data_IF_472302985650
#
_entry.id   IF_472302985650
#
_cell.length_a   1.000
_cell.length_b   1.000
_cell.length_c   1.000
_cell.angle_alpha   90.00
_cell.angle_beta   90.00
_cell.angle_gamma   90.00
#
_symmetry.space_group_name_H-M   'P 1'
#
loop_
_entity.id
_entity.type
_entity.pdbx_description
1 polymer ?
#
# COMPACT_ATOMS: atom_id res chain seq x y z
N UNK A 1 -25.41 -49.26 13.29
CA UNK A 1 -24.61 -49.21 14.89
C UNK A 1 -23.14 -48.59 13.81
N UNK A 2 -22.88 -47.48 14.05
CA UNK A 2 -22.37 -46.98 15.23
C UNK A 2 -20.58 -47.45 14.96
N UNK A 3 -19.56 -46.79 14.89
CA UNK A 3 -19.57 -44.45 15.05
C UNK A 3 -18.79 -44.12 14.42
N UNK A 4 -18.68 -42.56 13.95
CA UNK A 4 -17.96 -42.04 13.35
C UNK A 4 -17.02 -41.77 14.56
N UNK A 5 -15.94 -41.15 13.95
CA UNK A 5 -14.70 -40.62 14.45
C UNK A 5 -13.84 -39.56 14.11
N UNK A 6 -14.48 -38.08 13.86
CA UNK A 6 -14.28 -36.87 12.89
C UNK A 6 -13.67 -36.01 14.28
N UNK A 7 -12.40 -36.24 14.06
CA UNK A 7 -11.49 -35.10 15.60
C UNK A 7 -11.17 -33.67 14.88
N UNK A 8 -12.57 -32.82 15.36
CA UNK A 8 -12.70 -31.26 15.30
C UNK A 8 -11.38 -30.39 15.84
N UNK A 9 -10.35 -30.18 15.21
CA UNK A 9 -9.44 -29.20 15.57
C UNK A 9 -10.14 -27.98 15.63
N UNK A 10 -10.29 -27.48 16.80
CA UNK A 10 -10.97 -26.00 17.73
C UNK A 10 -9.17 -25.26 17.23
N UNK A 11 -9.13 -25.01 16.46
CA UNK A 11 -7.83 -23.67 16.17
C UNK A 11 -8.80 -22.47 16.91
N UNK A 12 -8.33 -22.04 18.21
CA UNK A 12 -8.45 -20.76 18.79
C UNK A 12 -7.92 -20.02 17.88
N UNK A 13 -8.11 -19.01 16.96
CA UNK A 13 -8.01 -17.98 16.55
C UNK A 13 -7.12 -16.73 17.58
N UNK A 14 -5.91 -16.62 17.94
CA UNK A 14 -5.64 -15.39 18.75
C UNK A 14 -5.52 -14.17 17.88
N UNK A 15 -6.07 -13.13 18.34
CA UNK A 15 -6.31 -11.59 17.46
C UNK A 15 -5.08 -11.34 17.45
N UNK A 16 -4.70 -11.52 15.99
CA UNK A 16 -3.44 -10.66 15.44
C UNK A 16 -3.57 -9.38 15.25
N UNK A 17 -3.42 -8.65 15.14
CA UNK A 17 -3.05 -7.19 14.50
C UNK A 17 -3.81 -6.82 13.35
N UNK A 18 -4.77 -7.60 13.06
CA UNK A 18 -5.91 -7.47 11.98
C UNK A 18 -6.73 -6.27 12.25
N UNK A 19 -6.57 -5.21 11.38
CA UNK A 19 -7.41 -3.93 11.66
C UNK A 19 -8.43 -4.02 10.37
N UNK A 20 -9.60 -5.03 10.93
CA UNK A 20 -10.51 -4.85 9.78
C UNK A 20 -11.51 -3.56 9.88
N UNK A 21 -10.95 -2.41 9.04
CA UNK A 21 -11.36 -2.10 8.01
C UNK A 21 -13.11 -1.83 8.19
N UNK A 22 -13.90 -2.95 7.97
CA UNK A 22 -15.24 -3.21 7.49
C UNK A 22 -15.81 -2.94 8.75
N UNK A 23 -15.47 -3.07 9.82
CA UNK A 23 -16.64 -2.88 11.21
C UNK A 23 -17.07 -1.87 11.43
N UNK A 24 -16.88 -0.43 10.48
CA UNK A 24 -17.37 0.69 10.81
C UNK A 24 -18.39 0.93 9.70
N UNK A 25 -18.60 -0.02 8.85
CA UNK A 25 -20.10 0.17 8.01
C UNK A 25 -20.95 -0.57 8.39
N UNK A 26 -21.30 -1.22 9.83
CA UNK A 26 -21.90 -1.67 10.59
C UNK A 26 -23.16 -0.87 11.66
N UNK A 27 -21.85 0.16 12.65
CA UNK A 27 -22.05 0.41 14.04
C UNK A 27 -23.52 2.20 13.70
N UNK A 28 -24.10 2.08 12.34
CA UNK A 28 -24.93 3.01 12.34
C UNK A 28 -26.45 2.35 12.37
N UNK A 29 -26.98 1.43 12.78
CA UNK A 29 -28.44 1.23 12.89
C UNK A 29 -28.06 0.41 14.43
N UNK A 30 -29.26 0.87 14.71
CA UNK A 30 -29.57 -0.02 16.63
C UNK A 30 -28.60 0.59 17.76
N UNK A 31 -29.03 1.40 18.53
CA UNK A 31 -29.16 1.96 19.60
C UNK A 31 -30.05 2.60 20.65
N UNK A 32 -31.16 2.43 20.25
CA UNK A 32 -32.68 2.91 20.84
C UNK A 32 -32.66 2.30 22.09
N UNK A 33 -32.89 3.17 23.51
CA UNK A 33 -33.37 3.26 24.70
C UNK A 33 -32.83 1.58 25.46
N UNK A 34 -32.51 2.34 26.12
CA UNK A 34 -31.99 1.10 27.54
C UNK A 34 -31.96 1.85 28.67
N UNK A 35 -32.62 1.41 30.23
CA UNK A 35 -32.55 2.60 31.15
C UNK A 35 -31.43 1.59 31.99
N UNK A 36 -31.39 2.31 33.20
CA UNK A 36 -30.23 2.43 34.08
C UNK A 36 -30.50 0.99 35.35
N UNK A 37 -29.65 0.47 35.44
CA UNK A 37 -29.34 -0.53 37.42
C UNK A 37 -28.49 -0.02 37.72
N UNK A 38 -28.54 0.62 39.32
CA UNK A 38 -26.70 0.60 39.94
C UNK A 38 -27.50 -1.01 41.12
N UNK A 39 -26.44 -1.87 41.55
CA UNK A 39 -26.41 -1.81 42.55
C UNK A 39 -25.27 -2.42 43.31
N UNK A 40 -25.21 -1.95 44.79
CA UNK A 40 -24.42 -1.95 45.45
C UNK A 40 -24.16 -3.50 46.13
N UNK A 41 -22.53 -3.82 46.24
CA UNK A 41 -22.95 -4.69 47.98
C UNK A 41 -21.46 -4.40 48.34
N UNK A 42 -21.46 -4.53 49.74
CA UNK A 42 -20.15 -3.88 50.65
C UNK A 42 -19.32 -5.02 51.22
N UNK A 43 -18.30 -4.14 51.91
CA UNK A 43 -17.84 -4.70 53.75
C UNK A 43 -17.63 -6.45 54.07
N UNK A 44 -16.55 -6.69 54.32
CA UNK A 44 -15.99 -6.55 54.93
C UNK A 44 -14.35 -7.13 55.48
N UNK A 45 -13.71 -6.99 56.54
CA UNK A 45 -12.41 -6.23 57.20
C UNK A 45 -11.48 -6.73 57.49
N UNK A 46 -10.89 -6.16 58.31
CA UNK A 46 -9.64 -6.77 59.27
C UNK A 46 -7.91 -6.92 58.43
N UNK A 47 -7.10 -5.70 58.92
CA UNK A 47 -6.42 -6.09 59.43
C UNK A 47 -5.16 -6.47 59.74
N UNK A 48 -4.18 -6.19 60.49
CA UNK A 48 -3.10 -5.39 60.75
C UNK A 48 -1.47 -5.16 60.81
N UNK A 49 -0.52 -4.95 60.65
CA UNK A 49 -0.08 -3.91 61.27
C UNK A 49 1.36 -3.58 60.99
N UNK A 50 1.59 -1.70 60.95
CA UNK A 50 2.88 -1.36 61.41
C UNK A 50 4.22 -1.67 60.63
N UNK A 51 5.26 -1.34 60.40
CA UNK A 51 5.71 -0.11 61.18
C UNK A 51 7.18 0.03 60.15
N UNK A 52 7.82 1.34 59.73
CA UNK A 52 7.88 3.44 60.73
C UNK A 52 8.35 3.86 59.45
N UNK A 53 7.75 4.91 59.31
CA UNK A 53 8.94 5.98 58.66
C UNK A 53 9.63 6.64 59.66
N UNK A 54 10.68 7.63 59.48
CA UNK A 54 10.54 8.92 59.27
C UNK A 54 11.19 10.31 58.62
N UNK A 55 10.39 11.10 58.21
CA UNK A 55 10.67 12.50 58.35
C UNK A 55 11.88 13.02 57.28
N UNK A 56 12.13 14.58 56.32
CA UNK A 56 11.04 15.64 56.67
C UNK A 56 11.70 16.76 55.71
N UNK A 57 10.54 17.40 55.33
CA UNK A 57 10.24 19.34 54.82
C UNK A 57 10.44 18.86 53.26
N UNK A 58 9.73 20.02 53.09
CA UNK A 58 8.40 20.57 53.33
C UNK A 58 8.57 22.36 53.50
N UNK A 59 7.92 23.07 52.13
CA UNK A 59 7.63 24.61 52.62
C UNK A 59 6.33 24.36 51.15
N UNK A 60 5.56 25.28 51.05
CA UNK A 60 4.94 25.92 51.71
C UNK A 60 5.71 27.50 51.26
N UNK A 61 5.00 28.76 50.39
CA UNK A 61 3.49 28.70 50.30
C UNK A 61 3.35 29.09 48.36
N UNK A 62 1.99 29.61 48.64
CA UNK A 62 1.09 30.99 48.91
C UNK A 62 -0.08 31.13 48.12
N UNK A 63 -1.35 31.38 48.37
CA UNK A 63 -2.24 31.66 47.49
C UNK A 63 -2.38 32.76 46.44
N UNK A 64 -3.19 32.46 45.45
CA UNK A 64 -3.98 34.06 45.27
C UNK A 64 -5.03 33.63 44.32
N UNK A 65 -5.86 34.63 44.43
CA UNK A 65 -7.68 33.89 44.12
C UNK A 65 -8.45 35.12 43.27
N UNK A 66 -8.43 35.08 42.23
CA UNK A 66 -9.24 35.66 41.08
C UNK A 66 -10.50 35.11 40.25
N UNK A 67 -11.75 35.85 40.64
CA UNK A 67 -13.13 35.12 40.09
C UNK A 67 -13.66 35.89 38.78
N UNK A 68 -13.61 35.25 37.65
CA UNK A 68 -14.57 36.16 36.74
C UNK A 68 -15.64 35.11 36.41
N UNK A 69 -16.83 35.83 37.11
CA UNK A 69 -18.43 35.97 36.67
C UNK A 69 -18.08 36.61 35.30
N UNK A 70 -18.56 35.98 34.00
CA UNK A 70 -19.76 35.89 33.33
C UNK A 70 -19.92 35.99 31.72
N UNK A 71 -20.52 35.25 30.87
CA UNK A 71 -22.31 35.43 30.58
C UNK A 71 -22.75 34.15 29.73
N UNK A 72 -23.43 33.59 30.60
CA UNK A 72 -23.98 32.60 29.47
C UNK A 72 -25.50 33.74 28.74
N UNK A 73 -25.13 33.71 27.43
CA UNK A 73 -26.14 34.60 26.62
C UNK A 73 -27.15 32.92 25.66
N UNK A 74 -28.65 32.63 25.79
CA UNK A 74 -29.15 31.75 24.92
C UNK A 74 -29.22 32.71 23.79
N UNK A 75 -29.51 31.57 22.64
CA UNK A 75 -29.51 33.17 21.32
C UNK A 75 -30.43 31.62 19.98
N UNK A 76 -31.67 31.99 20.38
CA UNK A 76 -32.82 31.22 19.49
C UNK A 76 -32.52 30.20 18.35
N UNK A 77 -33.18 29.39 18.56
CA UNK A 77 -33.78 28.22 17.25
C UNK A 77 -33.78 28.76 15.99
N UNK A 78 -33.72 28.76 14.94
CA UNK A 78 -34.78 29.20 13.44
C UNK A 78 -34.47 27.91 12.29
N UNK A 79 -35.96 27.40 12.67
CA UNK A 79 -36.07 26.49 10.86
C UNK A 79 -37.45 27.18 10.36
N UNK A 80 -37.42 26.81 9.22
CA UNK A 80 -37.33 25.58 8.04
C UNK A 80 -36.88 26.78 6.67
N UNK A 81 -36.81 25.63 5.81
CA UNK A 81 -36.54 25.47 4.40
C UNK A 81 -36.40 24.40 4.31
N UNK A 82 -37.19 24.05 2.86
CA UNK A 82 -37.40 22.87 2.35
C UNK A 82 -36.65 22.03 1.26
N UNK A 83 -36.49 20.97 0.98
CA UNK A 83 -35.62 20.27 0.43
C UNK A 83 -35.47 20.23 -1.48
N UNK A 84 -34.63 20.75 -1.36
CA UNK A 84 -33.62 20.61 -2.61
C UNK A 84 -33.32 19.33 -2.90
N UNK A 85 -33.85 18.16 -3.64
CA UNK A 85 -33.41 17.06 -4.22
C UNK A 85 -32.65 16.89 -5.12
N UNK A 86 -31.15 16.88 -4.17
CA UNK A 86 -29.65 16.58 -4.73
C UNK A 86 -29.54 15.34 -5.34
N UNK A 87 -29.52 15.22 -6.85
CA UNK A 87 -29.63 13.82 -7.40
C UNK A 87 -28.03 13.32 -6.98
N UNK A 88 -28.16 12.38 -6.50
CA UNK A 88 -26.74 11.40 -6.09
C UNK A 88 -26.79 11.25 -7.16
N UNK A 89 -25.49 11.48 -8.01
CA UNK A 89 -24.90 10.78 -9.14
C UNK A 89 -23.95 10.14 -8.33
N UNK A 90 -24.48 8.69 -8.98
CA UNK A 90 -22.96 7.67 -8.53
C UNK A 90 -21.78 8.10 -8.67
N UNK A 91 -20.69 7.17 -7.83
CA UNK A 91 -19.17 8.41 -8.14
C UNK A 91 -18.47 7.20 -9.37
N UNK A 92 -19.41 5.93 -8.72
CA UNK A 92 -18.63 5.36 -9.75
C UNK A 92 -18.91 5.64 -11.37
N UNK A 93 -20.18 6.03 -11.80
CA UNK A 93 -20.94 7.04 -12.90
C UNK A 93 -19.89 8.42 -13.51
N UNK A 94 -19.50 8.94 -12.49
CA UNK A 94 -18.58 10.14 -12.41
C UNK A 94 -16.98 9.67 -12.92
N UNK A 95 -16.70 8.35 -12.42
CA UNK A 95 -14.91 8.14 -12.23
C UNK A 95 -15.14 7.68 -13.97
N UNK A 96 -16.42 6.83 -14.21
CA UNK A 96 -16.36 6.11 -15.73
C UNK A 96 -16.39 7.22 -16.66
N UNK A 97 -17.40 8.33 -16.15
CA UNK A 97 -17.19 9.58 -17.10
C UNK A 97 -16.26 10.00 -17.59
N UNK A 98 -15.29 10.80 -16.48
CA UNK A 98 -14.18 11.32 -16.46
C UNK A 98 -13.21 10.27 -17.79
N UNK A 99 -12.94 8.92 -17.35
CA UNK A 99 -12.24 7.66 -17.89
C UNK A 99 -13.00 7.99 -19.15
N UNK A 100 -13.61 8.08 -19.71
CA UNK A 100 -14.37 8.13 -21.16
C UNK A 100 -13.93 9.30 -21.68
N UNK A 101 -14.16 10.34 -21.17
CA UNK A 101 -13.65 11.94 -21.48
C UNK A 101 -11.85 11.73 -21.78
N UNK A 102 -11.35 11.48 -21.09
CA UNK A 102 -9.70 11.35 -21.18
C UNK A 102 -9.41 9.92 -22.45
N UNK A 103 -10.25 9.41 -22.48
CA UNK A 103 -9.99 8.47 -23.57
C UNK A 103 -10.23 8.98 -25.06
N UNK A 104 -11.37 9.99 -25.03
CA UNK A 104 -11.64 10.52 -26.28
C UNK A 104 -10.72 11.95 -26.56
N UNK A 105 -10.01 12.21 -25.45
CA UNK A 105 -8.66 12.92 -25.95
C UNK A 105 -7.76 12.50 -26.62
N UNK A 106 -7.36 11.45 -25.90
CA UNK A 106 -6.16 10.97 -26.35
C UNK A 106 -6.44 10.18 -27.69
N UNK A 107 -7.33 9.76 -28.15
CA UNK A 107 -7.80 9.94 -29.31
C UNK A 107 -7.65 10.40 -30.87
N UNK A 108 -8.11 11.61 -30.17
CA UNK A 108 -8.36 13.41 -31.16
C UNK A 108 -6.94 13.25 -31.23
N UNK A 109 -5.30 13.26 -29.86
CA UNK A 109 -4.55 13.64 -30.23
C UNK A 109 -3.53 12.94 -31.31
N UNK A 110 -4.46 11.47 -31.36
CA UNK A 110 -3.36 10.21 -31.74
C UNK A 110 -4.17 10.64 -33.50
N UNK A 111 -5.11 11.07 -33.80
CA UNK A 111 -5.66 11.27 -35.14
C UNK A 111 -5.46 12.20 -35.53
N UNK A 112 -4.84 13.73 -34.58
CA UNK A 112 -3.91 14.81 -35.23
C UNK A 112 -2.62 14.33 -35.71
N UNK A 113 -2.32 13.46 -34.86
CA UNK A 113 -0.23 13.38 -35.00
C UNK A 113 -0.65 12.93 -35.99
N UNK A 114 -1.48 11.58 -36.85
CA UNK A 114 -1.49 10.55 -37.88
C UNK A 114 -1.77 11.81 -38.91
N UNK A 115 -2.79 12.11 -39.07
CA UNK A 115 -2.90 13.63 -40.49
C UNK A 115 -1.77 14.47 -40.54
N UNK A 116 -1.12 14.88 -39.34
CA UNK A 116 0.64 15.49 -39.26
C UNK A 116 1.30 14.73 -40.36
N UNK A 117 1.67 13.44 -40.03
CA UNK A 117 2.41 12.55 -40.64
C UNK A 117 2.25 12.22 -42.07
N UNK A 118 0.42 11.83 -42.46
CA UNK A 118 0.15 11.72 -43.78
C UNK A 118 0.31 12.84 -44.69
N UNK A 119 0.72 14.35 -44.01
CA UNK A 119 0.33 15.81 -45.07
C UNK A 119 2.01 15.98 -46.05
N UNK A 120 2.78 14.99 -44.66
CA UNK A 120 4.33 15.50 -45.11
C UNK A 120 4.99 14.44 -46.10
N UNK A 121 4.73 13.88 -47.06
CA UNK A 121 4.55 12.60 -47.52
C UNK A 121 4.73 12.44 -49.15
N UNK A 122 4.30 13.55 -49.55
CA UNK A 122 4.01 13.90 -51.27
C UNK A 122 5.67 14.50 -51.57
N UNK A 123 6.41 13.60 -51.81
CA UNK A 123 7.93 14.50 -53.13
C UNK A 123 8.88 12.73 -52.70
N UNK A 124 8.99 11.92 -53.49
CA UNK A 124 9.46 10.46 -53.45
C UNK A 124 9.20 10.73 -54.94
N UNK A 125 9.86 10.86 -55.94
CA UNK A 125 9.73 10.03 -57.49
C UNK A 125 10.25 8.89 -57.94
N UNK A 126 9.27 7.67 -58.44
CA UNK A 126 9.97 6.52 -58.59
C UNK A 126 10.61 7.11 -59.98
N UNK A 127 11.99 6.59 -59.89
CA UNK A 127 12.65 6.13 -61.19
C UNK A 127 12.42 4.97 -61.97
N UNK A 128 11.56 4.69 -63.13
CA UNK A 128 12.04 3.27 -63.60
C UNK A 128 12.97 3.30 -65.05
N UNK A 129 13.99 2.91 -64.67
CA UNK A 129 14.89 2.03 -65.69
C UNK A 129 14.69 0.42 -66.42
N UNK A 130 14.37 0.40 -66.98
CA UNK A 130 14.42 -1.11 -67.49
C UNK A 130 15.97 -1.54 -68.46
N UNK A 131 16.63 -2.76 -67.60
CA UNK A 131 16.55 -3.60 -69.05
C UNK A 131 16.72 -5.09 -68.78
N UNK A 132 17.33 -6.06 -69.56
CA UNK A 132 16.36 -7.22 -70.42
C UNK A 132 18.06 -8.03 -70.15
N UNK A 133 17.03 -9.33 -70.42
CA UNK A 133 17.47 -10.64 -70.80
C UNK A 133 17.89 -11.45 -69.42
N UNK A 134 18.39 -12.46 -68.88
CA UNK A 134 18.27 -13.85 -69.31
C UNK A 134 17.50 -15.00 -68.98
N UNK A 135 17.69 -16.28 -70.40
CA UNK A 135 17.07 -17.35 -69.43
C UNK A 135 17.85 -18.45 -68.68
N UNK A 136 17.47 -19.06 -68.62
CA UNK A 136 17.43 -20.79 -68.70
C UNK A 136 16.99 -21.53 -67.66
N UNK A 137 16.31 -22.42 -68.24
CA UNK A 137 16.10 -24.45 -68.18
C UNK A 137 14.99 -24.66 -66.62
N UNK A 138 14.03 -25.24 -67.00
CA UNK A 138 13.19 -26.19 -66.40
C UNK A 138 14.25 -27.33 -66.59
N UNK A 139 13.90 -27.90 -65.32
CA UNK A 139 14.93 -30.00 -65.47
C UNK A 139 13.71 -30.44 -63.91
N UNK A 140 12.42 -31.17 -64.40
CA UNK A 140 12.04 -32.07 -63.71
C UNK A 140 12.98 -33.06 -62.80
N UNK A 141 12.57 -33.28 -61.70
CA UNK A 141 13.10 -34.89 -61.24
C UNK A 141 11.89 -34.56 -59.86
N UNK A 142 11.43 -35.95 -59.89
CA UNK A 142 10.08 -36.53 -59.10
C UNK A 142 10.68 -37.69 -57.82
N UNK A 143 11.00 -37.02 -56.99
CA UNK A 143 11.00 -37.45 -55.57
C UNK A 143 9.56 -37.40 -55.00
N UNK A 144 8.86 -38.45 -54.47
CA UNK A 144 7.77 -38.38 -52.93
C UNK A 144 8.53 -39.71 -52.09
N UNK A 145 7.86 -39.45 -51.35
CA UNK A 145 7.45 -38.89 -49.78
C UNK A 145 8.75 -38.75 -48.58
N UNK A 146 9.32 -38.12 -48.17
CA UNK A 146 9.29 -38.42 -46.24
C UNK A 146 8.43 -37.49 -45.76
N UNK A 147 8.06 -38.18 -44.44
CA UNK A 147 7.04 -37.56 -43.53
C UNK A 147 7.94 -36.95 -42.49
N UNK A 148 7.40 -35.42 -42.66
CA UNK A 148 6.83 -34.92 -40.75
C UNK A 148 6.34 -33.66 -41.13
N UNK A 149 5.22 -33.18 -39.63
CA UNK A 149 4.93 -31.85 -39.48
C UNK A 149 4.13 -31.09 -40.18
N UNK A 150 2.68 -31.24 -40.44
CA UNK A 150 1.33 -30.77 -40.77
C UNK A 150 1.08 -30.23 -39.08
N UNK A 151 1.21 -29.16 -38.87
CA UNK A 151 0.41 -28.08 -37.71
C UNK A 151 -0.62 -28.72 -37.46
N UNK A 152 -0.95 -29.08 -36.30
CA UNK A 152 -1.65 -29.30 -35.29
C UNK A 152 -2.44 -28.22 -34.41
N UNK A 153 -3.46 -27.63 -35.39
CA UNK A 153 -4.22 -26.43 -35.15
C UNK A 153 -5.16 -27.02 -33.94
N UNK A 154 -4.93 -26.86 -32.98
CA UNK A 154 -4.95 -27.61 -31.35
C UNK A 154 -6.27 -26.25 -30.96
N UNK A 155 -7.32 -26.66 -31.18
CA UNK A 155 -8.86 -26.04 -30.85
C UNK A 155 -8.58 -25.73 -29.35
N UNK A 156 -7.91 -24.30 -28.80
CA UNK A 156 -8.18 -24.23 -27.78
C UNK A 156 -9.60 -23.89 -26.98
N UNK A 157 -9.59 -24.82 -26.23
CA UNK A 157 -10.80 -24.76 -25.07
C UNK A 157 -10.04 -23.75 -24.13
N UNK A 158 -10.92 -22.58 -24.69
CA UNK A 158 -11.17 -21.93 -23.51
C UNK A 158 -11.54 -21.70 -21.71
N UNK A 159 -10.55 -22.73 -20.79
CA UNK A 159 -11.03 -22.62 -19.76
C UNK A 159 -11.44 -21.65 -18.78
N UNK A 160 -13.05 -21.76 -19.37
CA UNK A 160 -13.76 -20.69 -18.39
C UNK A 160 -13.94 -20.65 -17.03
N UNK A 161 -12.67 -21.89 -15.97
CA UNK A 161 -12.66 -21.79 -14.78
C UNK A 161 -11.43 -21.09 -14.53
N UNK A 162 -10.81 -20.97 -15.33
CA UNK A 162 -9.42 -20.17 -14.85
C UNK A 162 -9.43 -18.68 -15.10
N UNK A 163 -10.47 -17.96 -15.56
CA UNK A 163 -10.70 -16.96 -16.25
C UNK A 163 -12.05 -16.82 -14.61
N UNK A 164 -12.14 -17.33 -14.23
CA UNK A 164 -13.30 -17.11 -12.77
C UNK A 164 -12.60 -17.25 -11.77
N UNK A 165 -11.31 -18.06 -11.60
CA UNK A 165 -10.41 -17.78 -10.24
C UNK A 165 -9.81 -16.60 -10.25
N UNK A 166 -9.39 -16.34 -11.75
CA UNK A 166 -8.16 -14.86 -12.22
C UNK A 166 -9.04 -13.78 -11.70
N UNK A 167 -10.45 -13.53 -12.14
CA UNK A 167 -11.38 -12.72 -10.98
C UNK A 167 -11.31 -12.71 -9.76
N UNK A 168 -11.36 -13.62 -9.06
CA UNK A 168 -10.97 -13.59 -7.72
C UNK A 168 -10.07 -13.89 -6.66
N UNK A 169 -8.78 -13.24 -7.32
CA UNK A 169 -7.80 -13.85 -6.30
C UNK A 169 -7.71 -12.81 -5.53
N UNK A 170 -7.85 -12.70 -4.01
CA UNK A 170 -7.45 -11.54 -3.56
C UNK A 170 -5.89 -11.54 -2.85
N UNK A 171 -5.19 -10.38 -3.57
CA UNK A 171 -3.81 -10.78 -2.70
C UNK A 171 -3.66 -10.14 -1.04
N UNK A 172 -2.75 -11.11 -0.52
CA UNK A 172 -2.47 -10.63 0.98
C UNK A 172 -0.98 -9.76 0.78
N UNK A 173 -1.27 -8.69 1.39
CA UNK A 173 -0.08 -7.72 1.58
C UNK A 173 0.21 -7.38 2.82
N UNK A 174 1.88 -7.64 3.03
CA UNK A 174 1.93 -7.12 4.73
C UNK A 174 2.83 -5.82 4.06
N UNK A 175 2.30 -5.06 5.01
CA UNK A 175 2.75 -3.57 4.96
C UNK A 175 4.03 -3.60 6.29
N UNK A 176 5.08 -3.43 6.50
CA UNK A 176 6.11 -3.51 7.82
C UNK A 176 6.67 -2.09 7.98
N UNK A 177 6.11 -1.69 9.01
CA UNK A 177 7.21 -0.24 9.84
C UNK A 177 8.17 -0.71 9.79
N UNK A 178 9.36 -0.29 9.55
CA UNK A 178 10.44 -0.45 10.72
C UNK A 178 10.75 -0.12 11.43
N UNK A 179 11.46 -0.27 12.01
CA UNK A 179 12.02 0.04 13.71
C UNK A 179 11.10 -0.60 14.75
N UNK A 180 10.94 0.72 15.73
CA UNK A 180 9.76 0.43 16.93
C UNK A 180 10.00 0.09 18.53
N UNK A 181 9.90 0.92 19.46
CA UNK A 181 10.57 0.46 20.36
C UNK A 181 11.96 0.94 21.31
N UNK A 182 12.28 0.21 21.99
CA UNK A 182 14.16 -0.25 21.66
C UNK A 182 14.47 0.45 20.61
N UNK A 183 14.02 -0.08 19.58
CA UNK A 183 15.14 0.48 18.49
C UNK A 183 14.20 1.64 17.48
N UNK A 184 15.01 2.69 17.79
CA UNK A 184 14.28 3.75 16.73
C UNK A 184 14.34 4.26 15.43
N UNK A 185 14.92 3.21 15.17
CA UNK A 185 15.41 3.62 13.68
C UNK A 185 16.71 4.62 13.64
N UNK A 186 16.75 5.28 12.71
CA UNK A 186 18.10 6.53 12.55
C UNK A 186 16.94 7.71 12.97
N UNK A 187 17.81 8.73 13.47
CA UNK A 187 17.04 10.20 13.74
C UNK A 187 18.23 11.30 12.86
N UNK A 188 17.47 12.30 12.55
CA UNK A 188 17.99 13.66 11.72
C UNK A 188 18.85 14.78 13.03
N UNK A 189 19.46 14.95 12.23
CA UNK A 189 20.75 15.48 12.40
C UNK A 189 20.70 16.45 13.88
N UNK A 190 19.32 16.56 14.22
CA UNK A 190 18.84 17.51 15.49
C UNK A 190 18.39 16.92 16.61
N UNK A 191 18.19 15.53 16.40
CA UNK A 191 17.57 14.14 16.44
C UNK A 191 16.13 14.58 18.28
N UNK A 192 15.46 14.76 16.59
CA UNK A 192 13.96 15.02 17.07
C UNK A 192 12.78 14.36 16.30
N UNK A 193 13.26 14.08 14.62
CA UNK A 193 13.02 13.19 13.88
C UNK A 193 13.30 11.51 13.79
N UNK A 194 12.45 10.74 14.28
CA UNK A 194 12.92 9.59 14.32
C UNK A 194 12.31 8.52 13.20
N UNK A 195 12.96 7.51 12.75
CA UNK A 195 12.44 6.50 11.35
C UNK A 195 11.31 5.56 11.73
N UNK A 196 10.99 5.46 12.95
CA UNK A 196 10.30 4.58 13.27
C UNK A 196 8.86 5.29 13.72
N UNK A 197 8.81 6.62 13.25
CA UNK A 197 7.56 7.53 13.47
C UNK A 197 7.28 7.35 12.12
N UNK A 198 8.14 7.98 11.24
CA UNK A 198 7.84 8.23 9.39
C UNK A 198 7.12 6.87 9.47
N UNK A 199 8.20 5.60 9.73
CA UNK A 199 7.65 4.47 8.63
C UNK A 199 6.31 4.09 9.23
N UNK A 200 6.11 4.22 10.28
CA UNK A 200 4.61 4.23 11.38
C UNK A 200 3.21 4.47 10.85
N UNK A 201 3.70 5.90 10.66
CA UNK A 201 2.56 6.96 9.71
C UNK A 201 2.58 6.73 8.36
N UNK A 202 3.47 6.20 7.69
CA UNK A 202 3.46 6.23 6.48
C UNK A 202 2.56 4.45 5.83
N UNK A 203 3.14 3.60 6.92
CA UNK A 203 3.01 2.07 6.62
C UNK A 203 1.52 2.34 7.12
N UNK A 204 0.66 3.08 8.75
CA UNK A 204 -0.38 3.44 8.34
C UNK A 204 -1.25 3.60 7.29
N UNK A 205 -0.56 4.82 6.81
CA UNK A 205 -1.85 5.52 5.64
C UNK A 205 -1.62 4.58 4.37
N UNK A 206 -0.66 3.38 4.24
CA UNK A 206 -0.65 3.22 3.08
C UNK A 206 -1.77 2.01 3.37
N UNK A 207 -1.70 1.30 4.59
CA UNK A 207 -2.60 -0.05 4.72
C UNK A 207 -4.19 0.69 4.91
N UNK A 208 -4.62 1.85 5.41
CA UNK A 208 -5.78 2.91 5.03
C UNK A 208 -6.35 2.26 3.88
N UNK A 209 -5.62 2.71 2.52
CA UNK A 209 -5.55 3.29 1.31
C UNK A 209 -5.73 1.78 0.80
N UNK A 210 -4.98 1.05 1.11
CA UNK A 210 -5.02 -0.65 0.23
C UNK A 210 -6.22 -1.36 0.40
N UNK A 211 -6.85 -0.57 2.00
CA UNK A 211 -7.94 -1.69 2.72
C UNK A 211 -9.10 -1.17 1.88
N UNK A 212 -9.30 -0.61 1.16
CA UNK A 212 -10.44 0.33 0.16
C UNK A 212 -10.80 -0.54 -1.13
N UNK A 213 -10.24 -1.66 -1.08
CA UNK A 213 -9.49 -2.13 -2.73
C UNK A 213 -10.46 -3.36 -2.60
N UNK A 214 -11.14 -3.81 -2.93
CA UNK A 214 -12.68 -5.31 -2.11
C UNK A 214 -11.58 -6.29 -3.10
N UNK A 215 -10.40 -6.41 -3.89
CA UNK A 215 -9.37 -7.68 -4.24
C UNK A 215 -8.53 -7.16 -3.47
N UNK A 216 -7.66 -6.81 -2.47
CA UNK A 216 -6.74 -6.57 -1.60
C UNK A 216 -6.82 -6.81 -0.32
N UNK A 217 -6.07 -7.88 0.74
CA UNK A 217 -6.24 -8.02 2.18
C UNK A 217 -4.90 -7.67 2.07
N UNK A 218 -5.17 -6.40 3.28
CA UNK A 218 -3.60 -5.30 4.08
C UNK A 218 -3.65 -5.73 5.06
N UNK A 219 -2.79 -5.99 5.72
CA UNK A 219 -2.20 -6.43 7.08
C UNK A 219 -0.90 -5.56 7.80
N UNK A 220 -0.93 -5.97 8.37
CA UNK A 220 0.30 -4.62 8.83
C UNK A 220 1.14 -5.14 10.73
N UNK A 221 2.44 -5.26 10.50
CA UNK A 221 3.21 -5.81 11.59
C UNK A 221 3.30 -5.43 12.54
N UNK A 222 3.11 -4.01 12.85
CA UNK A 222 2.77 -3.16 13.97
C UNK A 222 1.81 -2.25 13.37
N UNK A 223 1.30 -1.47 15.09
CA UNK A 223 0.33 -0.47 14.35
C UNK A 223 0.91 0.46 15.82
N UNK A 224 1.61 0.39 16.51
CA UNK A 224 1.88 1.07 17.91
C UNK A 224 3.44 1.15 17.82
N UNK A 225 3.98 1.92 18.73
CA UNK A 225 5.52 1.77 18.99
C UNK A 225 5.60 0.10 19.67
N UNK A 226 6.04 -0.43 18.86
CA UNK A 226 6.50 -1.69 19.09
C UNK A 226 7.31 -2.18 18.35
N UNK A 227 8.52 -2.68 18.77
CA UNK A 227 10.00 -3.30 18.12
C UNK A 227 9.25 -4.58 17.91
N UNK A 228 10.13 -5.16 16.73
CA UNK A 228 10.02 -6.55 16.46
C UNK A 228 10.90 -7.08 15.75
N UNK A 229 11.27 -8.21 15.63
CA UNK A 229 12.73 -9.08 15.61
C UNK A 229 12.40 -9.33 13.82
N UNK A 230 13.34 -9.61 13.06
CA UNK A 230 13.30 -9.60 11.93
C UNK A 230 12.45 -11.12 11.63
N UNK A 231 12.70 -12.26 12.62
CA UNK A 231 11.97 -13.48 12.47
C UNK A 231 10.53 -13.27 12.91
N UNK A 232 10.08 -12.77 13.97
CA UNK A 232 8.74 -11.79 14.06
C UNK A 232 8.16 -11.19 12.91
N UNK A 233 8.66 -10.46 12.20
CA UNK A 233 8.37 -9.92 10.97
C UNK A 233 7.64 -10.30 9.67
N UNK A 234 9.11 -11.80 9.39
CA UNK A 234 8.87 -12.92 8.61
C UNK A 234 8.08 -13.91 8.72
N UNK A 235 7.71 -14.33 10.14
CA UNK A 235 6.83 -15.38 10.34
C UNK A 235 5.35 -15.11 10.45
N UNK A 236 5.25 -13.65 10.77
CA UNK A 236 4.13 -13.10 10.44
C UNK A 236 3.86 -12.71 9.05
N UNK A 237 4.34 -12.47 8.05
CA UNK A 237 4.48 -12.64 6.94
C UNK A 237 3.58 -14.25 6.23
N UNK A 238 4.39 -14.86 6.92
CA UNK A 238 4.40 -16.98 6.44
C UNK A 238 2.93 -16.96 6.61
N UNK A 239 3.21 -16.41 8.20
CA UNK A 239 1.58 -16.95 8.87
C UNK A 239 0.28 -16.42 8.44
N UNK A 240 0.36 -15.77 7.71
CA UNK A 240 -1.09 -15.06 7.04
C UNK A 240 -1.04 -15.03 5.90
N UNK A 241 0.28 -16.04 5.00
CA UNK A 241 0.29 -16.33 3.64
C UNK A 241 0.36 -15.27 2.72
N UNK A 242 0.95 -14.32 2.82
CA UNK A 242 1.31 -13.19 2.09
C UNK A 242 1.77 -13.06 0.69
N UNK A 243 1.21 -12.81 -0.55
CA UNK A 243 1.58 -12.99 -1.79
C UNK A 243 2.83 -11.71 -2.10
N UNK A 244 3.16 -10.99 -1.00
CA UNK A 244 4.52 -9.03 -1.07
C UNK A 244 4.20 -9.01 0.20
N UNK A 245 5.38 -8.78 0.43
CA UNK A 245 6.01 -7.48 1.49
C UNK A 245 6.39 -6.11 1.47
N UNK A 246 5.55 -5.04 2.00
CA UNK A 246 6.43 -3.70 1.52
C UNK A 246 6.62 -3.79 2.82
N UNK A 247 8.07 -3.30 3.19
CA UNK A 247 8.61 -2.78 4.63
C UNK A 247 8.73 -1.28 4.53
N UNK A 248 8.58 -0.18 5.18
CA UNK A 248 9.04 0.89 5.09
C UNK A 248 9.80 1.18 6.17
N UNK A 249 10.85 2.62 5.78
CA UNK A 249 12.15 2.97 6.46
C UNK A 249 12.42 4.15 5.74
N UNK A 250 13.83 4.80 6.62
CA UNK A 250 14.11 5.73 6.14
C UNK A 250 15.67 5.39 5.35
N UNK A 251 16.39 6.21 4.81
CA UNK A 251 17.93 5.95 4.50
C UNK A 251 18.76 6.87 5.28
N UNK A 252 19.67 6.60 5.77
CA UNK A 252 20.59 7.55 6.09
C UNK A 252 22.15 7.71 6.06
N UNK A 253 22.81 8.53 5.89
CA UNK A 253 24.20 8.52 5.70
C UNK A 253 25.41 9.13 6.69
N UNK A 254 26.20 8.05 7.21
CA UNK A 254 26.82 8.21 8.36
C UNK A 254 27.43 9.40 8.50
N UNK A 255 28.24 9.60 7.49
CA UNK A 255 29.59 10.47 7.76
C UNK A 255 29.44 11.71 6.78
N UNK A 256 28.27 12.05 6.22
CA UNK A 256 27.74 13.23 5.26
C UNK A 256 26.19 13.36 5.25
N UNK A 257 25.61 14.42 4.94
CA UNK A 257 24.28 14.34 4.95
C UNK A 257 23.79 15.12 3.77
N UNK A 258 24.81 14.85 2.37
CA UNK A 258 24.28 15.13 1.06
C UNK A 258 23.80 14.29 0.29
N UNK A 259 23.38 13.30 0.74
CA UNK A 259 22.55 11.96 -0.39
C UNK A 259 21.13 12.57 0.21
N UNK A 260 19.89 12.62 -0.86
CA UNK A 260 18.69 13.01 -0.89
C UNK A 260 18.02 12.25 -1.72
N UNK A 261 17.06 12.15 -1.72
CA UNK A 261 16.37 10.98 -2.59
C UNK A 261 15.24 9.53 -2.20
N UNK A 262 14.51 8.78 -2.94
CA UNK A 262 13.84 8.00 -2.65
C UNK A 262 14.49 6.46 -3.45
N UNK A 263 15.08 5.83 -2.44
CA UNK A 263 15.03 4.36 -3.30
C UNK A 263 14.32 2.96 -2.74
N UNK A 264 14.09 1.80 -4.06
CA UNK A 264 13.37 0.97 -3.47
C UNK A 264 14.32 -0.62 -3.87
N UNK A 265 15.11 -0.87 -2.46
CA UNK A 265 15.51 -2.15 -2.70
C UNK A 265 14.67 -3.68 -2.67
N UNK A 266 15.23 -4.59 -3.30
CA UNK A 266 14.65 -5.58 -3.61
C UNK A 266 15.90 -6.77 -3.60
N UNK A 267 15.30 -8.05 -2.80
CA UNK A 267 16.42 -9.01 -3.46
C UNK A 267 16.16 -10.05 -4.87
N UNK A 268 16.97 -10.36 -5.26
CA UNK A 268 16.96 -11.60 -6.55
C UNK A 268 16.00 -12.63 -5.67
N UNK A 269 15.12 -12.66 -6.17
CA UNK A 269 14.36 -13.79 -5.72
C UNK A 269 13.64 -14.93 -6.95
N UNK A 270 14.93 -15.10 -8.37
CA UNK A 270 15.02 -15.77 -9.31
C UNK A 270 14.00 -15.40 -9.81
N UNK A 271 12.39 -14.80 -9.94
CA UNK A 271 11.32 -15.01 -10.60
C UNK A 271 11.26 -13.48 -11.22
N UNK A 272 11.52 -12.54 -10.51
CA UNK A 272 12.03 -11.34 -10.75
C UNK A 272 10.61 -10.16 -9.91
N UNK A 273 9.64 -11.07 -9.17
CA UNK A 273 8.66 -10.25 -8.60
C UNK A 273 8.82 -9.17 -7.73
N UNK A 274 9.94 -9.29 -6.85
CA UNK A 274 10.38 -8.59 -6.04
C UNK A 274 10.99 -7.08 -6.73
N UNK A 275 11.72 -7.78 -7.79
CA UNK A 275 12.21 -6.39 -8.56
C UNK A 275 11.24 -5.70 -9.35
N UNK A 276 10.18 -6.11 -9.96
CA UNK A 276 8.76 -5.84 -10.63
C UNK A 276 7.92 -4.61 -9.57
N UNK A 277 7.77 -5.48 -8.87
CA UNK A 277 7.14 -4.52 -7.41
C UNK A 277 7.70 -3.28 -6.69
N UNK A 278 9.41 -3.33 -6.65
CA UNK A 278 10.05 -2.06 -6.63
C UNK A 278 10.16 -1.20 -7.70
N UNK A 279 9.76 -1.63 -8.95
CA UNK A 279 10.18 -0.46 -10.52
C UNK A 279 8.57 0.31 -9.79
N UNK A 280 7.56 -0.78 -9.69
CA UNK A 280 6.35 0.08 -9.64
C UNK A 280 5.90 1.00 -8.94
N UNK A 281 6.78 0.47 -7.42
CA UNK A 281 6.69 1.21 -6.08
C UNK A 281 7.29 2.86 -6.30
N UNK A 282 8.79 2.55 -6.78
CA UNK A 282 10.03 3.26 -7.22
C UNK A 282 9.40 4.88 -7.63
N UNK A 283 9.09 4.17 -9.35
CA UNK A 283 7.99 5.14 -10.46
C UNK A 283 7.26 5.87 -9.84
N UNK A 284 6.24 5.21 -9.40
CA UNK A 284 5.10 5.63 -8.93
C UNK A 284 4.99 6.62 -8.02
N UNK A 285 5.37 6.23 -6.65
CA UNK A 285 5.95 7.26 -5.47
C UNK A 285 6.40 8.21 -5.48
N UNK A 286 7.73 8.51 -6.80
CA UNK A 286 7.99 9.17 -6.79
C UNK A 286 7.79 10.21 -8.19
N UNK A 287 6.82 10.05 -8.32
CA UNK A 287 5.39 11.07 -9.22
C UNK A 287 4.79 11.74 -8.54
N UNK A 288 4.48 11.29 -6.74
CA UNK A 288 3.40 11.90 -6.13
C UNK A 288 3.99 12.92 -5.40
N UNK A 289 4.98 13.24 -5.27
CA UNK A 289 6.07 14.18 -4.42
C UNK A 289 7.17 14.48 -4.73
N UNK A 290 8.03 15.77 -4.69
CA UNK A 290 8.84 16.43 -5.22
C UNK A 290 10.36 15.34 -4.64
N UNK A 291 10.74 14.42 -5.02
CA UNK A 291 11.77 13.83 -4.29
C UNK A 291 12.58 13.69 -5.34
N UNK A 292 13.87 13.17 -5.03
CA UNK A 292 15.17 12.51 -6.19
C UNK A 292 14.65 11.11 -6.42
N UNK A 293 14.11 10.28 -7.73
CA UNK A 293 14.35 9.53 -7.94
C UNK A 293 15.74 8.83 -8.00
N UNK A 294 15.99 7.79 -7.30
CA UNK A 294 17.12 7.30 -7.02
C UNK A 294 17.76 5.33 -7.66
N UNK A 295 16.39 4.98 -8.40
CA UNK A 295 15.69 3.54 -9.17
C UNK A 295 15.32 2.77 -8.02
N UNK A 296 16.04 1.37 -8.13
CA UNK A 296 15.59 0.23 -7.81
C UNK A 296 16.81 -0.11 -7.28
N UNK A 297 17.01 -0.88 -6.14
CA UNK A 297 18.78 -1.50 -5.65
C UNK A 297 18.51 -2.65 -5.66
N UNK A 298 19.34 -4.13 -5.47
CA UNK A 298 19.59 -5.21 -5.11
C UNK A 298 20.24 -5.19 -4.33
N UNK A 299 19.74 -5.61 -2.98
CA UNK A 299 19.91 -5.77 -1.74
C UNK A 299 20.14 -6.57 -0.94
N UNK A 300 21.16 -7.28 0.52
CA UNK A 300 21.17 -8.96 0.71
C UNK A 300 20.46 -8.45 2.42
N UNK A 301 19.72 -7.81 2.94
CA UNK A 301 18.86 -7.16 3.99
C UNK A 301 18.09 -8.35 4.54
N UNK A 302 18.32 -9.35 5.57
CA UNK A 302 17.50 -10.12 5.90
C UNK A 302 15.99 -10.32 5.50
N UNK A 303 16.04 -9.59 6.11
CA UNK A 303 13.62 -9.35 5.46
C UNK A 303 13.49 -9.50 4.25
N UNK A 304 14.62 -9.20 3.20
CA UNK A 304 14.50 -9.49 1.91
C UNK A 304 14.44 -11.26 1.23
N UNK A 305 15.35 -11.92 1.99
CA UNK A 305 15.61 -13.04 1.55
C UNK A 305 14.84 -14.15 2.74
N UNK A 306 14.29 -13.80 3.70
CA UNK A 306 14.27 -15.53 4.74
C UNK A 306 12.99 -15.88 4.09
N UNK A 307 12.04 -15.30 3.72
CA UNK A 307 10.46 -15.57 3.52
C UNK A 307 10.27 -16.36 2.64
N UNK A 308 11.05 -16.46 0.73
CA UNK A 308 10.81 -16.70 -0.73
C UNK A 308 9.24 -15.45 -0.77
N UNK A 309 8.93 -15.13 -0.15
CA UNK A 309 7.86 -14.21 -0.37
C UNK A 309 8.18 -12.76 -1.12
N UNK A 310 8.02 -12.47 -2.15
CA UNK A 310 8.25 -11.29 -3.20
C UNK A 310 8.12 -10.13 -2.04
N UNK A 311 9.73 -9.19 -1.59
CA UNK A 311 9.66 -8.66 -0.33
C UNK A 311 10.51 -7.20 -0.93
N UNK A 312 10.14 -6.19 -0.20
CA UNK A 312 10.96 -4.82 -0.79
C UNK A 312 11.16 -3.87 0.47
N UNK A 313 12.57 -3.15 0.75
CA UNK A 313 12.65 -2.05 1.42
C UNK A 313 12.16 -0.83 0.66
N UNK A 314 11.54 0.16 0.84
CA UNK A 314 11.04 1.62 0.36
C UNK A 314 12.01 2.27 1.26
N UNK A 315 12.64 2.68 0.98
CA UNK A 315 13.98 3.79 1.44
C UNK A 315 13.33 5.36 1.30
N UNK A 316 12.17 6.20 2.19
CA UNK A 316 11.68 6.59 1.93
C UNK A 316 12.04 8.36 1.55
N UNK A 317 13.48 8.32 1.70
CA UNK A 317 14.33 9.94 2.11
C UNK A 317 14.95 9.43 2.96
N UNK A 318 16.23 10.20 2.78
CA UNK A 318 17.31 9.97 3.68
C UNK A 318 17.41 11.21 4.56
N UNK A 319 16.77 10.34 6.17
CA UNK A 319 16.74 10.93 7.16
C UNK A 319 17.94 12.21 7.29
N UNK A 320 18.83 11.62 7.30
CA UNK A 320 20.08 12.42 7.60
C UNK A 320 20.31 13.57 6.72
N UNK A 321 19.75 14.23 5.84
CA UNK A 321 19.37 14.77 5.03
C UNK A 321 18.44 15.95 5.35
N UNK A 322 18.88 17.02 5.70
CA UNK A 322 17.56 18.12 6.37
C UNK A 322 16.09 18.65 5.24
N UNK A 323 16.49 18.75 4.10
CA UNK A 323 15.44 18.81 3.00
C UNK A 323 14.31 17.48 2.95
N UNK A 324 15.09 16.25 2.94
CA UNK A 324 14.22 14.87 3.46
C UNK A 324 13.63 14.43 4.45
N UNK A 325 14.49 14.96 5.30
CA UNK A 325 14.02 15.17 6.76
C UNK A 325 12.67 16.08 6.85
N UNK A 326 13.10 17.13 6.44
CA UNK A 326 11.91 18.27 6.57
C UNK A 326 10.42 17.41 5.55
N UNK A 327 10.94 17.17 5.09
CA UNK A 327 9.70 16.42 3.62
C UNK A 327 9.24 15.38 4.55
N UNK A 328 9.98 14.10 4.79
CA UNK A 328 9.46 13.40 5.61
C UNK A 328 8.65 13.41 7.17
N UNK A 329 8.77 14.51 7.80
CA UNK A 329 8.33 15.50 8.79
C UNK A 329 6.62 15.66 8.34
N UNK A 330 6.60 16.21 7.19
CA UNK A 330 5.49 16.98 6.76
C UNK A 330 4.23 16.10 6.55
N UNK A 331 3.35 15.86 7.07
CA UNK A 331 1.91 15.33 7.15
C UNK A 331 1.11 15.41 5.96
N UNK A 332 1.31 16.24 4.90
CA UNK A 332 1.22 15.78 3.49
C UNK A 332 1.80 15.44 2.40
N UNK A 333 2.81 15.96 2.69
CA UNK A 333 4.01 15.01 1.73
C UNK A 333 3.83 13.56 2.22
N UNK A 334 3.77 13.17 3.25
CA UNK A 334 3.99 11.97 3.68
C UNK A 334 2.21 11.11 3.34
N UNK A 335 1.21 12.11 3.36
CA UNK A 335 0.11 11.92 2.97
C UNK A 335 -0.10 11.33 1.31
N UNK A 336 0.52 12.18 0.70
CA UNK A 336 0.94 11.94 -0.61
C UNK A 336 1.82 10.82 -1.44
N UNK A 337 2.87 10.49 -0.62
CA UNK A 337 3.94 9.76 -0.79
C UNK A 337 3.01 8.27 -0.32
N UNK A 338 2.46 8.25 1.01
CA UNK A 338 1.78 6.90 1.44
C UNK A 338 0.97 6.40 -0.11
N UNK A 339 0.22 7.36 -0.76
CA UNK A 339 -1.00 7.20 -1.58
C UNK A 339 0.01 6.74 -2.70
N UNK A 340 1.37 7.44 -3.57
CA UNK A 340 1.51 7.34 -4.46
C UNK A 340 2.24 5.36 -4.16
N UNK A 341 3.14 5.04 -3.29
CA UNK A 341 3.49 3.60 -2.86
C UNK A 341 2.18 2.82 -2.70
N UNK A 342 1.30 2.95 -2.47
CA UNK A 342 -0.37 2.52 -2.72
C UNK A 342 -0.65 2.06 -4.03
N UNK A 343 -0.85 2.80 -4.80
CA UNK A 343 -0.75 2.90 -5.96
C UNK A 343 0.48 2.10 -7.23
N UNK A 344 1.27 2.44 -6.35
CA UNK A 344 2.52 1.23 -7.19
C UNK A 344 2.25 -0.14 -6.81
N UNK A 345 2.16 -0.38 -5.49
CA UNK A 345 1.20 -1.70 -5.41
C UNK A 345 0.17 -2.08 -5.75
N UNK A 346 -0.64 -1.34 -6.14
CA UNK A 346 -1.55 -1.62 -6.77
C UNK A 346 -1.59 -1.97 -8.96
N UNK A 347 -0.73 -0.87 -8.78
CA UNK A 347 -0.35 -1.02 -10.36
C UNK A 347 0.07 -2.17 -10.68
N UNK A 348 1.06 -2.63 -9.79
CA UNK A 348 1.94 -4.14 -9.57
C UNK A 348 0.90 -5.51 -9.98
N UNK A 349 -0.21 -5.10 -8.96
CA UNK A 349 -1.18 -6.28 -8.57
C UNK A 349 -1.97 -5.93 -10.03
N UNK A 350 -2.32 -5.01 -10.97
CA UNK A 350 -2.98 -5.02 -11.65
C UNK A 350 -2.68 -5.37 -13.10
N UNK A 351 -1.10 -5.36 -13.09
CA UNK A 351 -0.22 -6.58 -14.39
C UNK A 351 -0.50 -7.87 -14.08
N UNK A 352 -0.85 -8.47 -13.12
CA UNK A 352 -1.16 -9.86 -13.52
C UNK A 352 -2.19 -10.29 -13.63
N UNK A 353 -3.11 -9.12 -14.10
CA UNK A 353 -5.23 -9.36 -14.51
C UNK A 353 -5.33 -9.54 -16.31
#
# INVERSE_FOLDING_TARGET
MDKKNSRKNNFKRENGNVIDFNREKIKRKNAGSGKSRKSNFSSEDKRTDKNSSPKKKASKEKNNRMKSNTKQKNGNKRKPTTSGKVKHINIRKKKKMILALILVILLGISAYSLKNKFSSNENTQIQLSANSNEKEKISDNVIKPSEKDEDSSQSGIYDVEDESQKANKRYTIVIDPGHGGEDTGSSDSSGKIYEENISLRIGKKIAIDLSREDDVNVIVTRTDDKGLSIEERTEFAQKNSADMIVSIHTNTQGSKNDAEGLETWYNNDGNGKAKNLAQYIQKTASAYVDIQNRGTLESKYEILGKTGIPTVIVQCGFISNEKDAENMNNAEYQDKFAEGISQGILAYIDSFK
#
